data_IF_418814539069
#
_entry.id   IF_418814539069
#
_cell.length_a   1.000
_cell.length_b   1.000
_cell.length_c   1.000
_cell.angle_alpha   90.00
_cell.angle_beta   90.00
_cell.angle_gamma   90.00
#
_symmetry.space_group_name_H-M   'P 1'
#
loop_
_entity.id
_entity.type
_entity.pdbx_description
1 polymer ?
#
# COMPACT_ATOMS: atom_id res chain seq x y z
N UNK A 1 -12.99 19.58 23.75
CA UNK A 1 -11.96 19.76 22.71
C UNK A 1 -11.75 18.07 23.10
N UNK A 2 -11.80 17.40 22.31
CA UNK A 2 -11.43 16.57 22.15
C UNK A 2 -9.68 15.90 21.70
N UNK A 3 -9.27 15.85 23.20
CA UNK A 3 -7.55 15.54 23.51
C UNK A 3 -7.51 14.23 22.99
N UNK A 4 -6.36 14.22 22.10
CA UNK A 4 -5.70 13.54 21.74
C UNK A 4 -4.33 12.61 21.79
N UNK A 5 -4.58 11.45 22.02
CA UNK A 5 -2.65 10.80 22.26
C UNK A 5 -2.33 9.65 21.71
N UNK A 6 -0.87 9.84 21.23
CA UNK A 6 -0.45 9.04 20.44
C UNK A 6 -0.28 7.39 21.10
N UNK A 7 -0.95 6.53 20.09
CA UNK A 7 -0.79 5.51 19.89
C UNK A 7 0.49 4.98 19.34
N UNK A 8 1.74 3.93 19.51
CA UNK A 8 2.28 3.91 19.13
C UNK A 8 2.25 2.30 17.83
N UNK A 9 2.73 2.08 16.94
CA UNK A 9 2.47 0.97 16.21
C UNK A 9 3.28 0.47 17.00
N UNK A 10 3.16 -1.30 16.69
CA UNK A 10 3.71 -2.07 17.61
C UNK A 10 3.03 -2.46 19.34
N UNK A 11 2.80 -2.04 19.70
CA UNK A 11 1.50 -1.29 20.79
C UNK A 11 0.86 -3.35 21.67
N UNK A 12 0.83 -3.83 20.32
CA UNK A 12 0.29 -5.64 20.34
C UNK A 12 1.26 -6.52 20.64
N UNK A 13 2.27 -6.13 20.04
CA UNK A 13 3.75 -6.76 19.96
C UNK A 13 4.86 -6.07 21.06
N UNK A 14 4.29 -5.40 21.57
CA UNK A 14 5.07 -4.64 22.78
C UNK A 14 5.60 -5.73 24.12
N UNK A 15 6.65 -6.03 24.16
CA UNK A 15 7.14 -7.32 25.04
C UNK A 15 7.19 -7.19 26.45
N UNK A 16 6.97 -5.69 27.19
CA UNK A 16 6.98 -5.39 28.35
C UNK A 16 5.51 -5.66 28.18
N UNK A 17 4.35 -4.86 27.43
CA UNK A 17 3.14 -5.21 27.83
C UNK A 17 3.02 -6.50 27.75
N UNK A 18 3.55 -7.96 27.12
CA UNK A 18 3.20 -9.27 27.38
C UNK A 18 3.78 -9.54 28.59
N UNK A 19 5.39 -9.07 29.12
CA UNK A 19 4.96 -9.41 30.37
C UNK A 19 4.68 -8.64 31.69
N UNK A 20 3.98 -7.82 31.91
CA UNK A 20 2.94 -7.44 32.77
C UNK A 20 1.95 -8.15 32.36
N UNK A 21 0.92 -8.60 31.48
CA UNK A 21 0.39 -9.54 31.28
C UNK A 21 0.48 -10.52 31.98
N UNK A 22 1.88 -11.26 31.60
CA UNK A 22 2.30 -12.64 32.28
C UNK A 22 2.52 -12.75 34.08
N UNK A 23 2.83 -11.69 34.61
CA UNK A 23 3.40 -11.30 36.16
C UNK A 23 1.60 -10.82 36.57
N UNK A 24 0.93 -10.00 35.85
CA UNK A 24 -0.54 -9.85 36.53
C UNK A 24 -1.39 -11.17 36.06
N UNK A 25 -0.89 -12.29 35.94
CA UNK A 25 -1.60 -13.53 35.75
C UNK A 25 -2.66 -13.16 34.72
N UNK A 26 -3.30 -12.22 33.71
CA UNK A 26 -4.14 -11.61 32.98
C UNK A 26 -3.94 -11.25 31.43
N UNK A 27 -4.64 -11.49 30.51
CA UNK A 27 -5.12 -11.58 29.04
C UNK A 27 -4.20 -10.19 28.44
N UNK A 28 -3.19 -10.59 27.50
CA UNK A 28 -2.08 -9.31 26.65
C UNK A 28 -3.70 -8.21 26.44
N UNK A 29 -4.68 -8.47 25.77
CA UNK A 29 -5.81 -7.39 25.72
C UNK A 29 -5.86 -6.57 26.95
N UNK A 30 -6.24 -7.21 28.08
CA UNK A 30 -6.16 -6.16 29.30
C UNK A 30 -5.03 -5.52 29.92
N UNK A 31 -3.94 -6.07 29.76
CA UNK A 31 -2.54 -5.36 29.82
C UNK A 31 -2.76 -4.42 28.54
N UNK A 32 -2.77 -4.52 27.63
CA UNK A 32 -2.97 -3.33 26.54
C UNK A 32 -4.03 -2.35 26.69
N UNK A 33 -5.00 -2.69 27.09
CA UNK A 33 -6.43 -1.90 27.58
C UNK A 33 -6.32 -0.84 29.06
N UNK A 34 -5.26 -1.72 29.64
CA UNK A 34 -5.01 -0.57 30.96
C UNK A 34 -4.27 0.28 30.85
N UNK A 35 -3.07 0.31 29.34
CA UNK A 35 -2.22 0.77 29.29
C UNK A 35 -2.75 2.08 28.70
N UNK A 36 -3.39 1.74 27.45
CA UNK A 36 -3.93 3.06 27.06
C UNK A 36 -5.18 4.02 27.64
N UNK A 37 -5.80 3.05 29.40
CA UNK A 37 -6.96 4.24 30.22
C UNK A 37 -5.39 4.73 31.11
N UNK A 38 -4.38 4.34 30.51
CA UNK A 38 -3.40 5.67 31.78
C UNK A 38 -3.04 6.89 30.75
N UNK A 39 -2.55 5.94 29.36
CA UNK A 39 -2.46 7.16 28.35
C UNK A 39 -3.05 7.93 28.07
N UNK A 40 -4.18 8.14 28.20
CA UNK A 40 -6.13 8.74 27.79
C UNK A 40 -5.87 9.71 28.91
N UNK A 41 -5.68 9.08 30.11
CA UNK A 41 -5.86 9.81 31.62
C UNK A 41 -4.50 10.64 31.66
N UNK A 42 -3.64 10.59 31.08
CA UNK A 42 -2.57 11.44 31.26
C UNK A 42 -2.72 12.52 30.23
N UNK A 43 -2.99 12.56 28.93
CA UNK A 43 -3.32 13.19 28.25
C UNK A 43 -4.62 13.94 28.59
N UNK A 44 -5.77 13.64 29.18
CA UNK A 44 -6.73 14.12 30.05
C UNK A 44 -5.94 15.33 30.94
N UNK A 45 -5.36 15.00 31.82
CA UNK A 45 -4.68 16.04 33.06
C UNK A 45 -3.75 16.89 32.15
N UNK A 46 -2.99 16.46 31.30
CA UNK A 46 -2.39 17.42 30.53
C UNK A 46 -1.07 18.36 31.49
N UNK A 47 -0.33 17.49 32.33
CA UNK A 47 0.54 17.64 33.41
C UNK A 47 1.93 16.40 32.92
N UNK A 48 2.38 16.70 32.04
CA UNK A 48 3.57 15.63 31.71
C UNK A 48 3.59 14.25 32.00
N UNK A 49 2.31 13.46 31.54
CA UNK A 49 2.48 12.35 31.94
C UNK A 49 1.61 11.58 33.20
N UNK A 50 1.58 12.66 34.08
CA UNK A 50 0.44 12.62 34.94
C UNK A 50 -0.66 12.20 35.17
N UNK A 51 -1.41 10.95 35.35
CA UNK A 51 -2.54 10.65 35.14
C UNK A 51 -3.48 10.35 36.49
N UNK A 52 -4.73 10.42 36.58
CA UNK A 52 -5.59 10.64 37.80
C UNK A 52 -5.91 9.29 37.67
N UNK A 53 -6.26 8.18 36.61
CA UNK A 53 -7.18 7.15 36.44
C UNK A 53 -6.79 6.09 37.74
N UNK A 54 -7.56 5.51 38.86
CA UNK A 54 -7.52 4.36 39.90
C UNK A 54 -7.81 3.20 39.08
N UNK A 55 -6.82 2.23 39.36
CA UNK A 55 -7.38 0.99 39.33
C UNK A 55 -9.06 0.46 39.36
N UNK A 56 -9.68 1.15 40.28
CA UNK A 56 -11.13 1.10 40.26
C UNK A 56 -11.68 1.21 39.40
N UNK A 57 -11.81 2.51 38.58
CA UNK A 57 -12.27 3.27 37.71
C UNK A 57 -11.72 2.56 36.37
N UNK A 58 -10.56 1.88 36.01
CA UNK A 58 -10.13 1.13 34.95
C UNK A 58 -11.24 -0.10 34.65
N UNK A 59 -11.19 -0.66 36.15
CA UNK A 59 -11.76 -2.26 36.42
C UNK A 59 -13.32 -2.17 35.98
N UNK A 60 -13.79 -1.28 36.38
CA UNK A 60 -15.13 -0.35 36.16
C UNK A 60 -15.66 0.25 34.38
N UNK A 61 -14.36 0.69 34.03
CA UNK A 61 -14.34 0.89 32.25
C UNK A 61 -14.18 -0.27 31.69
N UNK A 62 -13.55 -1.62 31.99
CA UNK A 62 -12.93 -2.26 31.30
C UNK A 62 -13.69 -4.04 31.48
N UNK A 63 -14.42 -3.68 32.40
CA UNK A 63 -15.46 -4.84 33.10
C UNK A 63 -14.67 -6.00 33.35
N UNK A 64 -13.49 -5.89 34.19
CA UNK A 64 -12.75 -6.53 34.33
C UNK A 64 -12.48 -6.60 36.08
N UNK A 65 -12.08 -7.49 36.85
CA UNK A 65 -12.09 -7.73 38.26
C UNK A 65 -10.92 -6.71 38.87
N UNK A 66 -11.59 -6.14 40.06
CA UNK A 66 -10.37 -4.58 39.87
C UNK A 66 -9.17 -5.33 40.76
N UNK A 67 -8.55 -6.66 41.31
CA UNK A 67 -7.72 -7.54 41.83
C UNK A 67 -7.16 -7.65 40.58
N UNK A 68 -7.17 -7.98 39.23
CA UNK A 68 -6.64 -8.04 38.24
C UNK A 68 -6.00 -6.73 37.73
N UNK A 69 -6.91 -5.51 37.49
CA UNK A 69 -6.46 -4.13 37.23
C UNK A 69 -5.37 -3.81 38.20
N UNK A 70 -5.41 -3.78 39.57
CA UNK A 70 -4.68 -3.37 40.20
C UNK A 70 -3.22 -4.59 40.54
N UNK A 71 -3.06 -5.58 40.41
CA UNK A 71 -2.17 -6.15 39.59
C UNK A 71 -1.53 -5.77 38.39
N UNK A 72 -2.66 -5.53 37.43
CA UNK A 72 -1.57 -5.27 36.62
C UNK A 72 -1.20 -3.60 36.65
N UNK A 73 -1.48 -2.65 37.40
CA UNK A 73 -0.73 -1.65 37.24
C UNK A 73 0.24 -1.77 38.67
N UNK A 74 0.75 -2.77 39.74
CA UNK A 74 1.68 -3.31 40.44
C UNK A 74 2.62 -3.65 39.23
N UNK A 75 2.16 -4.50 38.30
CA UNK A 75 3.25 -5.26 37.27
C UNK A 75 4.14 -3.73 36.79
N UNK A 76 3.24 -2.81 35.41
CA UNK A 76 3.47 -2.18 34.55
C UNK A 76 4.52 -1.04 36.09
N UNK A 77 4.59 -0.88 37.17
CA UNK A 77 5.56 0.12 38.35
C UNK A 77 6.42 -0.70 38.62
N UNK A 78 6.41 -1.93 38.72
CA UNK A 78 7.50 -3.13 38.94
C UNK A 78 8.42 -2.82 37.39
N UNK A 79 8.11 -3.37 36.32
CA UNK A 79 8.80 -3.24 34.96
C UNK A 79 8.82 -1.80 34.40
N UNK A 80 8.42 -1.09 35.42
CA UNK A 80 9.10 1.24 35.27
C UNK A 80 8.54 1.70 34.04
N UNK A 81 7.37 0.76 33.87
CA UNK A 81 6.02 1.41 32.52
C UNK A 81 5.43 2.86 33.25
N UNK A 82 5.28 2.78 34.48
CA UNK A 82 4.84 4.27 35.37
C UNK A 82 5.71 3.97 36.68
N UNK A 83 5.81 5.26 37.15
CA UNK A 83 6.17 5.79 38.31
C UNK A 83 5.00 6.59 39.14
N UNK A 84 4.78 6.15 40.17
CA UNK A 84 3.60 6.14 40.88
C UNK A 84 2.46 6.49 40.25
N UNK A 85 2.38 8.04 39.61
CA UNK A 85 0.60 8.64 39.11
C UNK A 85 1.55 9.37 38.06
N UNK A 86 2.46 8.84 37.33
CA UNK A 86 3.05 9.22 35.96
C UNK A 86 3.76 7.98 35.03
N UNK A 87 3.10 8.13 34.23
CA UNK A 87 3.79 7.61 33.13
C UNK A 87 5.47 7.32 32.70
N UNK A 88 6.11 6.47 32.70
CA UNK A 88 7.78 6.35 32.47
C UNK A 88 7.53 7.22 31.03
N UNK A 89 8.89 8.26 30.96
CA UNK A 89 9.31 8.50 29.36
C UNK A 89 8.43 9.08 28.32
N UNK A 90 7.31 10.07 29.11
CA UNK A 90 5.92 10.63 28.46
C UNK A 90 6.31 11.74 27.70
N UNK A 91 7.76 12.37 27.85
CA UNK A 91 7.61 13.16 27.09
C UNK A 91 8.20 12.87 25.43
N UNK A 92 9.00 11.41 25.73
CA UNK A 92 9.54 11.01 24.57
C UNK A 92 8.64 10.52 23.43
N UNK A 93 7.26 9.90 24.58
CA UNK A 93 6.00 9.72 23.88
C UNK A 93 4.61 10.89 23.55
N UNK A 94 5.11 11.75 24.03
CA UNK A 94 4.22 12.96 23.46
C UNK A 94 5.10 13.72 23.72
N UNK A 95 5.06 13.99 22.73
CA UNK A 95 5.98 15.56 22.40
C UNK A 95 4.70 16.70 22.11
N UNK A 96 5.26 17.41 22.55
CA UNK A 96 4.40 18.82 22.78
C UNK A 96 3.85 19.49 21.49
N UNK A 97 4.89 19.33 20.40
CA UNK A 97 4.60 19.36 19.10
C UNK A 97 5.09 18.77 17.71
N UNK A 98 4.39 18.15 17.23
CA UNK A 98 4.72 17.83 15.76
C UNK A 98 5.54 19.26 15.31
N UNK A 99 6.81 18.60 15.06
CA UNK A 99 7.74 19.78 14.29
C UNK A 99 7.54 20.39 12.74
N UNK A 100 6.49 19.42 12.64
CA UNK A 100 5.82 19.69 11.10
C UNK A 100 5.31 21.07 10.72
N UNK A 101 4.60 21.41 12.18
CA UNK A 101 4.26 23.04 12.37
C UNK A 101 4.25 23.89 12.37
N UNK A 102 5.74 24.03 13.29
CA UNK A 102 6.08 25.12 13.47
C UNK A 102 7.06 25.35 12.55
N UNK A 103 8.19 24.33 11.46
CA UNK A 103 8.58 24.60 10.32
C UNK A 103 7.58 25.07 9.22
N UNK A 104 6.69 24.41 8.98
CA UNK A 104 5.86 25.09 7.79
C UNK A 104 5.48 26.06 7.94
N UNK A 105 5.30 27.15 9.72
CA UNK A 105 4.74 28.15 9.43
C UNK A 105 6.25 29.06 9.35
N UNK A 106 7.43 28.53 9.83
CA UNK A 106 8.41 29.68 9.57
C UNK A 106 8.55 29.31 7.90
N UNK A 107 8.66 28.47 7.41
CA UNK A 107 8.64 28.69 5.64
C UNK A 107 7.78 29.28 5.55
N UNK A 108 6.39 29.24 5.75
CA UNK A 108 5.21 30.05 5.29
C UNK A 108 5.53 31.66 5.85
N UNK A 109 5.71 31.70 6.36
CA UNK A 109 6.34 33.52 7.35
C UNK A 109 7.61 34.06 6.15
N UNK A 110 7.96 33.26 6.23
CA UNK A 110 9.67 33.34 5.49
C UNK A 110 9.27 34.01 3.87
N UNK A 111 8.39 32.77 3.74
CA UNK A 111 7.96 32.98 1.74
C UNK A 111 7.24 34.29 2.04
N UNK A 112 6.01 34.40 2.83
CA UNK A 112 5.31 35.34 3.04
C UNK A 112 6.11 37.03 3.16
N UNK A 113 7.09 36.57 4.11
CA UNK A 113 8.06 38.21 4.01
C UNK A 113 8.50 38.16 3.20
N UNK A 114 9.35 37.65 2.10
CA UNK A 114 10.14 37.07 0.65
C UNK A 114 9.30 38.15 -0.27
N UNK A 115 7.68 37.78 -0.43
CA UNK A 115 6.61 37.72 -1.33
C UNK A 115 6.50 39.59 -0.97
N UNK A 116 6.37 39.85 0.42
CA UNK A 116 6.39 41.41 1.08
C UNK A 116 7.77 42.08 0.37
N UNK A 117 9.01 41.62 0.87
CA UNK A 117 10.04 42.37 -0.02
C UNK A 117 9.96 42.45 -1.58
N UNK A 118 9.84 41.60 -2.01
CA UNK A 118 10.35 41.66 -3.63
C UNK A 118 8.82 42.76 -3.92
N UNK A 119 8.05 42.93 -3.71
CA UNK A 119 7.35 44.83 -4.02
C UNK A 119 6.83 44.40 -5.60
N UNK A 120 6.46 42.88 -5.81
CA UNK A 120 6.55 42.70 -7.30
C UNK A 120 4.42 42.04 -7.80
N UNK A 121 4.41 43.23 -8.42
CA UNK A 121 2.85 42.91 -8.93
C UNK A 121 3.22 42.69 -10.39
N UNK A 122 3.25 41.19 -10.69
CA UNK A 122 3.58 40.93 -12.33
C UNK A 122 3.39 39.37 -12.45
N UNK A 123 2.79 39.07 -13.46
CA UNK A 123 1.96 37.68 -13.95
C UNK A 123 3.27 36.76 -14.63
N UNK A 124 3.00 35.21 -14.97
CA UNK A 124 3.60 34.01 -14.36
C UNK A 124 4.11 33.97 -15.76
N UNK A 125 5.86 34.31 -15.96
CA UNK A 125 6.43 33.09 -16.85
C UNK A 125 7.64 32.55 -16.47
N UNK A 126 7.62 31.34 -17.18
CA UNK A 126 8.41 30.33 -17.50
C UNK A 126 10.03 30.24 -17.20
N UNK A 127 10.42 28.76 -17.19
CA UNK A 127 11.92 28.54 -16.94
C UNK A 127 13.22 29.53 -17.06
N UNK A 128 14.00 29.06 -15.74
CA UNK A 128 15.52 28.98 -15.86
C UNK A 128 15.90 27.77 -14.81
N UNK A 129 16.92 27.06 -15.33
CA UNK A 129 17.75 26.07 -15.19
C UNK A 129 18.47 26.32 -13.54
N UNK A 130 18.25 25.44 -12.66
CA UNK A 130 19.73 25.91 -11.17
C UNK A 130 20.90 25.14 -11.97
N UNK A 131 21.91 25.55 -11.73
CA UNK A 131 23.46 25.01 -12.14
C UNK A 131 23.82 23.80 -10.99
N UNK A 132 24.22 23.35 -11.69
CA UNK A 132 25.58 22.08 -11.05
C UNK A 132 26.42 22.56 -9.73
N UNK A 133 26.64 22.21 -8.80
CA UNK A 133 26.92 22.44 -7.41
C UNK A 133 27.82 21.13 -6.87
N UNK A 134 28.77 20.68 -7.10
CA UNK A 134 29.99 19.57 -6.78
C UNK A 134 29.46 18.85 -5.16
N UNK A 135 29.47 17.48 -5.28
CA UNK A 135 29.27 16.94 -4.18
C UNK A 135 31.25 16.83 -4.17
N UNK A 136 31.36 17.16 -2.53
CA UNK A 136 32.54 16.51 -1.45
C UNK A 136 31.83 15.56 -1.26
N UNK A 137 32.66 14.30 -1.19
CA UNK A 137 32.72 13.02 -0.14
C UNK A 137 33.87 13.10 1.38
N UNK A 138 32.87 12.70 2.07
CA UNK A 138 33.87 11.49 3.05
C UNK A 138 33.30 10.20 3.31
N UNK A 139 34.11 9.28 2.85
CA UNK A 139 34.01 7.98 3.76
C UNK A 139 34.14 7.05 4.98
N UNK A 140 33.56 6.04 5.23
CA UNK A 140 34.58 5.08 5.88
C UNK A 140 33.61 4.96 7.65
N UNK A 141 34.09 3.88 7.80
CA UNK A 141 33.74 2.16 7.26
C UNK A 141 33.51 1.44 8.48
N UNK A 142 32.47 0.27 8.43
CA UNK A 142 32.79 -1.18 8.13
C UNK A 142 32.50 -1.91 9.75
N UNK A 143 31.57 -2.50 9.58
CA UNK A 143 31.43 -3.95 9.52
C UNK A 143 30.50 -5.03 9.62
N UNK A 144 31.15 -6.23 8.82
CA UNK A 144 30.59 -7.44 8.04
C UNK A 144 30.10 -8.41 9.26
N UNK A 145 29.10 -9.07 8.83
CA UNK A 145 29.05 -10.35 9.15
C UNK A 145 28.30 -11.19 8.47
N UNK A 146 29.16 -11.78 7.49
CA UNK A 146 27.59 -12.91 6.73
C UNK A 146 27.53 -14.08 7.17
N UNK A 147 26.15 -14.70 6.69
CA UNK A 147 26.18 -16.03 6.63
C UNK A 147 25.04 -15.97 5.55
N UNK A 148 24.91 -17.13 4.68
CA UNK A 148 24.42 -17.42 3.67
C UNK A 148 23.28 -17.90 3.37
N UNK A 149 22.44 -17.56 2.64
CA UNK A 149 21.44 -18.51 2.24
C UNK A 149 20.61 -17.50 0.65
N UNK A 150 20.77 -18.39 -0.58
CA UNK A 150 19.93 -18.46 -1.64
C UNK A 150 19.01 -16.85 -1.91
N UNK A 151 18.78 -16.69 -3.90
CA UNK A 151 19.04 -15.37 -3.70
C UNK A 151 16.76 -14.97 -3.76
N UNK A 152 16.52 -14.77 -2.26
CA UNK A 152 15.32 -14.07 -2.35
C UNK A 152 15.17 -13.03 -2.93
N UNK A 153 13.99 -12.86 -3.61
CA UNK A 153 13.29 -11.38 -4.37
C UNK A 153 14.08 -10.60 -3.07
N UNK A 154 14.53 -9.26 -3.70
CA UNK A 154 14.96 -8.00 -2.87
C UNK A 154 14.12 -7.74 -1.92
N UNK A 155 13.85 -7.52 -0.67
CA UNK A 155 13.49 -7.19 0.35
C UNK A 155 13.38 -6.05 -0.40
N UNK A 156 11.91 -5.58 -0.88
CA UNK A 156 11.82 -3.91 -1.08
C UNK A 156 11.66 -3.26 -0.60
N UNK A 157 12.63 -2.20 -0.37
CA UNK A 157 13.27 -1.41 0.28
C UNK A 157 12.32 -0.10 0.02
N UNK A 158 10.70 -0.48 1.05
CA UNK A 158 9.73 0.53 0.83
C UNK A 158 9.96 2.29 1.07
N UNK A 159 11.07 2.71 1.24
CA UNK A 159 11.84 3.55 1.72
C UNK A 159 12.28 3.97 0.93
N UNK A 160 13.27 3.37 -0.27
CA UNK A 160 13.41 3.97 -1.73
C UNK A 160 12.48 4.03 -2.62
N UNK A 161 11.58 2.60 -2.47
CA UNK A 161 10.22 2.79 -3.90
C UNK A 161 9.49 4.18 -2.83
N UNK A 162 9.40 4.40 -1.88
CA UNK A 162 8.55 6.06 -1.70
C UNK A 162 9.57 6.95 -2.34
N UNK A 163 10.84 7.14 -1.99
CA UNK A 163 11.57 7.98 -2.51
C UNK A 163 11.62 8.57 -3.68
N UNK A 164 11.59 7.16 -4.54
CA UNK A 164 11.32 7.03 -6.43
C UNK A 164 9.99 7.35 -6.64
N UNK A 165 9.15 7.26 -5.84
CA UNK A 165 7.83 7.33 -6.28
C UNK A 165 7.14 9.11 -6.06
N UNK A 166 7.96 9.65 -4.77
CA UNK A 166 7.95 11.14 -4.18
C UNK A 166 8.58 11.88 -5.39
N UNK A 167 10.26 11.56 -6.24
CA UNK A 167 10.57 12.06 -7.51
C UNK A 167 10.24 11.96 -8.47
N UNK A 168 9.53 10.84 -9.03
CA UNK A 168 8.64 10.47 -9.76
C UNK A 168 7.23 11.31 -10.26
N UNK A 169 6.92 11.54 -8.89
CA UNK A 169 5.18 12.41 -9.22
C UNK A 169 5.90 14.43 -8.48
N UNK A 170 7.42 14.34 -8.48
CA UNK A 170 7.39 15.74 -8.34
C UNK A 170 7.27 16.28 -7.05
N UNK A 171 7.19 15.61 -6.30
CA UNK A 171 6.24 15.85 -5.01
C UNK A 171 6.80 15.23 -3.91
N UNK A 172 7.95 16.07 -2.57
CA UNK A 172 8.11 15.25 -1.98
C UNK A 172 7.45 14.84 -0.49
N UNK A 173 6.03 15.03 -0.45
CA UNK A 173 4.29 15.08 0.62
C UNK A 173 3.21 15.07 -0.43
N UNK A 174 2.93 13.54 -0.51
CA UNK A 174 1.77 13.07 -0.66
C UNK A 174 0.99 11.94 0.42
N UNK A 175 1.02 12.40 1.24
CA UNK A 175 0.63 11.94 2.75
C UNK A 175 1.41 10.16 2.53
N UNK A 176 0.40 9.50 3.55
CA UNK A 176 0.80 7.79 3.78
C UNK A 176 1.03 7.05 2.10
N UNK A 177 2.02 6.54 2.47
CA UNK A 177 2.50 5.72 0.65
C UNK A 177 2.22 4.40 0.97
N UNK A 178 0.91 4.45 2.01
CA UNK A 178 0.24 2.42 2.03
C UNK A 178 -0.48 2.58 0.59
N UNK A 179 -1.22 3.22 -0.09
CA UNK A 179 -1.22 2.94 -1.53
C UNK A 179 -1.00 1.76 -2.35
N UNK A 180 0.82 2.65 -2.67
CA UNK A 180 1.53 2.26 -3.42
C UNK A 180 2.12 0.95 -2.97
N UNK A 181 2.71 0.84 -1.14
CA UNK A 181 3.11 -0.30 -0.65
C UNK A 181 1.83 -1.20 -0.91
N UNK A 182 0.41 -1.24 -1.09
CA UNK A 182 -0.06 -2.50 -1.55
C UNK A 182 0.08 -2.66 -2.87
N UNK A 183 0.16 -1.95 -3.47
CA UNK A 183 0.33 -2.65 -5.01
C UNK A 183 2.25 -3.21 -5.25
N UNK A 184 2.99 -3.09 -4.54
CA UNK A 184 4.23 -3.49 -4.56
C UNK A 184 4.04 -4.85 -3.51
N UNK A 185 3.16 -5.25 -2.60
CA UNK A 185 2.84 -6.25 -1.85
C UNK A 185 1.88 -7.53 -2.58
N UNK A 186 1.78 -6.79 -3.78
CA UNK A 186 0.62 -7.59 -5.13
C UNK A 186 1.84 -7.82 -6.24
N UNK A 187 2.83 -7.56 -6.31
CA UNK A 187 3.75 -7.79 -6.73
C UNK A 187 3.72 -7.19 -8.00
N UNK A 188 3.26 -6.02 -8.36
CA UNK A 188 3.24 -4.96 -8.63
C UNK A 188 5.07 -4.07 -9.23
N UNK A 189 5.05 -4.14 -10.29
CA UNK A 189 6.79 -3.81 -10.50
C UNK A 189 7.03 -2.32 -10.43
N UNK A 190 7.77 -1.82 -9.54
CA UNK A 190 8.13 -0.25 -9.22
C UNK A 190 8.59 0.44 -10.83
N UNK A 191 9.33 -0.02 -11.45
CA UNK A 191 10.37 0.87 -12.49
C UNK A 191 8.84 0.15 -13.90
N UNK A 192 8.29 -0.35 -13.84
CA UNK A 192 7.83 -1.11 -15.23
C UNK A 192 5.97 -0.53 -14.76
N UNK A 193 5.62 -0.66 -13.91
CA UNK A 193 4.28 -0.57 -13.83
C UNK A 193 3.38 0.54 -12.96
N UNK A 194 4.61 1.24 -11.91
CA UNK A 194 4.51 2.31 -11.18
C UNK A 194 5.06 3.56 -11.23
N UNK A 195 5.88 3.73 -11.50
CA UNK A 195 6.68 5.08 -11.85
C UNK A 195 6.32 5.64 -13.59
N UNK A 196 6.14 4.43 -14.58
CA UNK A 196 5.60 5.01 -15.93
C UNK A 196 4.63 5.81 -15.30
N UNK A 197 3.41 5.27 -14.58
CA UNK A 197 1.97 5.83 -14.01
C UNK A 197 1.94 7.36 -13.81
N UNK A 198 3.07 7.52 -12.78
CA UNK A 198 3.50 8.53 -11.82
C UNK A 198 3.82 9.66 -13.28
N UNK A 199 5.11 9.29 -13.80
CA UNK A 199 5.43 10.06 -14.90
C UNK A 199 4.59 10.79 -15.73
N UNK A 200 3.67 9.87 -16.45
CA UNK A 200 3.12 10.09 -17.52
C UNK A 200 1.67 11.07 -17.20
N UNK A 201 1.78 11.60 -16.16
CA UNK A 201 0.66 12.68 -16.06
C UNK A 201 1.27 13.99 -15.99
N UNK A 202 0.49 14.61 -17.26
CA UNK A 202 0.22 16.19 -17.43
C UNK A 202 0.62 16.88 -16.17
N UNK A 203 1.73 17.83 -15.94
CA UNK A 203 1.93 18.89 -14.95
C UNK A 203 0.85 19.87 -15.08
N UNK A 204 -0.50 20.08 -16.10
CA UNK A 204 -1.38 20.98 -16.07
C UNK A 204 -2.85 20.11 -15.29
N UNK A 205 -2.34 19.04 -14.49
CA UNK A 205 -3.58 18.92 -13.89
C UNK A 205 -4.03 18.95 -12.73
N UNK A 206 -3.05 20.41 -12.28
CA UNK A 206 -3.41 20.50 -10.75
C UNK A 206 -2.07 20.02 -9.68
N UNK A 207 -2.02 20.08 -8.22
CA UNK A 207 -0.65 19.54 -7.71
C UNK A 207 -1.76 18.47 -6.69
N UNK A 208 -1.15 17.21 -7.16
CA UNK A 208 -1.76 16.16 -6.07
C UNK A 208 -1.14 15.92 -5.07
N UNK A 209 -2.44 15.95 -4.16
CA UNK A 209 -1.88 16.01 -2.23
C UNK A 209 -1.79 14.40 -1.90
N UNK A 210 -2.38 13.30 -2.34
CA UNK A 210 -2.14 12.11 -1.92
C UNK A 210 -1.86 10.78 -2.88
N UNK A 211 -1.16 10.04 -2.72
CA UNK A 211 -0.73 8.84 -3.06
C UNK A 211 -2.37 7.92 -3.70
N UNK A 212 -2.88 8.41 -2.77
CA UNK A 212 -4.71 7.62 -3.08
C UNK A 212 -5.20 7.71 -4.54
N UNK A 213 -5.04 9.05 -4.44
CA UNK A 213 -5.05 9.64 -6.09
C UNK A 213 -4.45 8.21 -7.65
N UNK A 214 -3.39 8.31 -6.88
CA UNK A 214 -2.43 7.40 -8.21
C UNK A 214 -3.04 5.96 -8.08
N UNK A 215 -3.29 5.19 -7.25
CA UNK A 215 -3.75 3.76 -6.70
C UNK A 215 -5.02 3.02 -7.79
N UNK A 216 -6.08 4.04 -8.26
CA UNK A 216 -6.47 3.44 -8.86
C UNK A 216 -6.25 3.41 -10.51
N UNK A 217 -5.45 4.64 -10.77
CA UNK A 217 -4.69 4.57 -12.37
C UNK A 217 -3.48 3.70 -12.38
N UNK A 218 -2.61 3.23 -11.17
CA UNK A 218 -2.12 2.29 -11.71
C UNK A 218 -2.58 0.82 -11.68
N UNK A 219 -3.90 0.38 -11.18
CA UNK A 219 -4.40 -0.77 -11.03
C UNK A 219 -4.92 -0.52 -12.47
N UNK A 220 -5.49 0.32 -12.90
CA UNK A 220 -6.35 0.13 -14.24
C UNK A 220 -5.44 -0.19 -15.32
N UNK A 221 -3.98 0.87 -15.12
CA UNK A 221 -2.51 0.16 -16.21
C UNK A 221 -2.15 -1.24 -16.15
N UNK A 222 -2.18 -1.85 -14.96
CA UNK A 222 -1.81 -3.08 -14.51
C UNK A 222 -2.72 -4.17 -15.13
N UNK A 223 -4.04 -4.07 -15.12
CA UNK A 223 -5.12 -4.81 -15.78
C UNK A 223 -5.04 -4.36 -17.21
N UNK A 224 -4.58 -3.38 -17.85
CA UNK A 224 -4.45 -3.10 -19.37
C UNK A 224 -3.79 -4.22 -19.78
N UNK A 225 -2.28 -4.25 -19.09
CA UNK A 225 -0.89 -4.72 -19.08
C UNK A 225 -1.07 -6.49 -19.17
N UNK A 226 -1.87 -7.02 -18.15
CA UNK A 226 -2.19 -8.41 -17.77
C UNK A 226 -2.83 -8.49 -19.72
N UNK A 227 -2.09 -9.72 -19.81
CA UNK A 227 -2.48 -10.41 -21.34
C UNK A 227 -4.12 -10.61 -21.21
N UNK A 228 -4.68 -10.04 -21.64
CA UNK A 228 -6.17 -10.25 -21.97
C UNK A 228 -6.53 -11.59 -21.31
N UNK A 229 -7.44 -12.11 -20.49
CA UNK A 229 -7.13 -13.50 -20.22
C UNK A 229 -7.78 -14.12 -21.21
N UNK A 230 -6.65 -15.08 -21.50
CA UNK A 230 -7.28 -15.69 -22.59
C UNK A 230 -8.63 -16.16 -22.92
N UNK A 231 -9.36 -15.75 -24.13
CA UNK A 231 -10.79 -16.29 -24.11
C UNK A 231 -11.11 -17.71 -23.26
N UNK A 232 -12.02 -17.65 -22.31
CA UNK A 232 -12.22 -18.99 -22.01
C UNK A 232 -12.96 -19.65 -22.89
N UNK A 233 -13.47 -19.12 -23.76
CA UNK A 233 -14.37 -20.04 -24.53
C UNK A 233 -13.85 -21.05 -26.02
N UNK A 234 -13.91 -22.14 -25.66
CA UNK A 234 -13.39 -23.14 -27.17
C UNK A 234 -12.54 -22.29 -27.96
N UNK A 235 -11.24 -22.62 -28.87
CA UNK A 235 -10.70 -21.91 -29.95
C UNK A 235 -11.72 -22.20 -30.59
N UNK A 236 -11.91 -20.65 -31.44
CA UNK A 236 -12.87 -20.78 -32.83
C UNK A 236 -11.98 -21.06 -34.02
N UNK A 237 -12.63 -21.13 -34.77
CA UNK A 237 -12.15 -21.51 -36.59
C UNK A 237 -13.04 -20.72 -37.49
N UNK A 238 -12.55 -19.93 -38.05
CA UNK A 238 -12.80 -19.31 -38.81
C UNK A 238 -13.68 -19.75 -40.15
N UNK A 239 -14.63 -20.00 -40.41
CA UNK A 239 -15.42 -20.77 -41.85
C UNK A 239 -16.07 -19.95 -42.74
N UNK A 240 -15.38 -19.93 -43.86
CA UNK A 240 -16.01 -19.42 -44.88
C UNK A 240 -17.32 -19.36 -45.50
N UNK A 241 -18.00 -18.56 -45.51
CA UNK A 241 -19.10 -18.68 -46.02
C UNK A 241 -19.37 -19.57 -47.76
N UNK A 242 -20.25 -20.19 -48.05
CA UNK A 242 -20.14 -21.56 -48.70
C UNK A 242 -19.71 -22.58 -48.73
N UNK A 243 -18.82 -22.99 -47.75
CA UNK A 243 -18.03 -24.06 -47.74
C UNK A 243 -19.21 -25.16 -47.26
N UNK A 244 -18.39 -26.29 -47.85
CA UNK A 244 -18.84 -27.20 -47.09
C UNK A 244 -19.31 -27.44 -45.82
N UNK A 245 -17.96 -27.11 -45.09
CA UNK A 245 -18.03 -27.27 -43.88
C UNK A 245 -19.13 -26.12 -43.06
N UNK A 246 -19.38 -24.92 -43.93
CA UNK A 246 -20.29 -24.25 -43.27
C UNK A 246 -21.40 -24.40 -43.64
N UNK A 247 -22.06 -25.28 -44.57
CA UNK A 247 -23.53 -25.76 -44.80
C UNK A 247 -23.47 -26.98 -43.23
N UNK A 248 -22.42 -27.89 -43.29
CA UNK A 248 -22.49 -28.39 -42.23
C UNK A 248 -22.60 -27.85 -40.76
N UNK A 249 -22.07 -26.80 -40.46
CA UNK A 249 -22.31 -26.35 -38.43
C UNK A 249 -23.59 -25.76 -38.84
N UNK A 250 -23.96 -25.21 -39.91
CA UNK A 250 -24.93 -24.40 -40.03
C UNK A 250 -26.40 -25.30 -39.69
N UNK A 251 -26.31 -26.78 -40.42
CA UNK A 251 -26.98 -27.90 -40.30
C UNK A 251 -27.11 -28.37 -39.02
N UNK A 252 -26.25 -28.55 -38.11
CA UNK A 252 -25.89 -28.69 -37.07
C UNK A 252 -26.40 -28.18 -35.74
N UNK A 253 -27.14 -26.47 -36.35
CA UNK A 253 -28.05 -25.91 -35.39
C UNK A 253 -26.65 -24.79 -35.04
N UNK A 254 -25.52 -24.65 -35.31
CA UNK A 254 -24.89 -23.44 -34.81
C UNK A 254 -25.29 -22.45 -35.39
N UNK A 255 -26.15 -21.51 -34.82
CA UNK A 255 -26.26 -20.19 -35.17
C UNK A 255 -25.71 -19.22 -35.79
N UNK A 256 -25.06 -18.72 -36.90
CA UNK A 256 -24.77 -17.71 -37.19
C UNK A 256 -23.93 -16.73 -36.54
N UNK A 257 -23.41 -15.93 -35.82
CA UNK A 257 -23.07 -14.73 -35.56
C UNK A 257 -23.58 -13.97 -35.93
N UNK A 258 -23.19 -12.23 -35.61
CA UNK A 258 -22.17 -11.38 -36.52
C UNK A 258 -21.81 -11.63 -37.56
N UNK A 259 -21.52 -11.47 -38.92
CA UNK A 259 -21.10 -11.84 -39.68
C UNK A 259 -19.50 -10.79 -39.43
N UNK A 260 -18.33 -11.73 -40.08
CA UNK A 260 -17.06 -11.03 -39.35
C UNK A 260 -16.57 -11.65 -40.72
N UNK A 261 -15.61 -10.36 -41.68
CA UNK A 261 -14.58 -10.38 -42.53
C UNK A 261 -13.53 -10.89 -41.85
N UNK A 262 -12.93 -12.01 -42.98
CA UNK A 262 -11.84 -12.60 -42.40
C UNK A 262 -10.36 -11.13 -42.57
N UNK A 263 -9.44 -10.66 -41.36
CA UNK A 263 -8.97 -10.19 -41.42
C UNK A 263 -7.65 -10.03 -42.62
N UNK A 264 -7.35 -11.44 -42.72
CA UNK A 264 -6.11 -11.53 -43.85
C UNK A 264 -6.78 -11.48 -44.96
N UNK A 265 -7.47 -12.71 -45.70
CA UNK A 265 -8.09 -12.74 -46.61
C UNK A 265 -9.22 -11.78 -47.20
N UNK A 266 -10.13 -10.94 -46.28
CA UNK A 266 -11.21 -10.28 -46.55
C UNK A 266 -12.69 -11.11 -46.97
N UNK A 267 -12.74 -12.67 -46.71
CA UNK A 267 -13.32 -13.44 -47.36
C UNK A 267 -14.88 -13.25 -46.52
N UNK A 268 -15.53 -13.49 -46.69
CA UNK A 268 -16.83 -13.35 -45.70
C UNK A 268 -17.23 -14.55 -44.97
N UNK A 269 -17.54 -14.76 -43.72
CA UNK A 269 -17.01 -15.50 -42.99
C UNK A 269 -18.03 -15.68 -41.64
N UNK A 270 -18.05 -16.72 -40.94
CA UNK A 270 -18.11 -16.71 -39.47
C UNK A 270 -17.04 -17.64 -38.47
N UNK A 271 -16.65 -17.53 -37.57
CA UNK A 271 -15.89 -18.21 -36.17
C UNK A 271 -16.91 -18.69 -35.41
N UNK A 272 -16.90 -19.94 -35.55
CA UNK A 272 -17.24 -21.35 -35.09
C UNK A 272 -16.77 -22.19 -34.03
N UNK A 273 -16.83 -22.56 -32.94
CA UNK A 273 -16.00 -22.88 -31.68
C UNK A 273 -15.44 -24.40 -32.62
N UNK A 274 -13.94 -24.73 -32.40
CA UNK A 274 -13.36 -25.56 -32.91
C UNK A 274 -14.18 -27.04 -32.41
N UNK A 275 -14.18 -27.69 -33.82
CA UNK A 275 -14.83 -29.34 -33.17
C UNK A 275 -13.61 -29.75 -32.01
N UNK A 276 -14.47 -30.08 -30.87
CA UNK A 276 -13.42 -30.92 -30.30
C UNK A 276 -12.63 -32.47 -30.53
N UNK A 277 -11.48 -32.25 -30.65
CA UNK A 277 -10.01 -32.61 -31.07
C UNK A 277 -10.51 -34.84 -30.66
N UNK A 278 -11.76 -34.91 -29.68
CA UNK A 278 -12.19 -36.03 -29.03
C UNK A 278 -12.42 -37.05 -29.96
N UNK A 279 -13.42 -36.51 -31.07
CA UNK A 279 -13.26 -37.42 -32.50
C UNK A 279 -12.56 -37.50 -33.65
N UNK A 280 -11.37 -36.79 -33.91
CA UNK A 280 -10.47 -36.94 -35.20
C UNK A 280 -9.95 -38.52 -34.94
N UNK A 281 -8.84 -38.23 -33.26
CA UNK A 281 -8.48 -39.88 -32.89
C UNK A 281 -8.87 -40.88 -33.29
N UNK A 282 -10.39 -41.02 -32.89
CA UNK A 282 -10.72 -42.20 -32.73
C UNK A 282 -11.22 -42.57 -34.74
N UNK A 283 -11.47 -41.55 -35.77
CA UNK A 283 -11.53 -41.60 -37.05
C UNK A 283 -10.26 -42.16 -37.59
N UNK A 284 -9.01 -41.20 -37.30
CA UNK A 284 -7.35 -41.65 -37.53
C UNK A 284 -6.87 -43.00 -37.42
N UNK A 285 -7.91 -43.73 -35.97
CA UNK A 285 -7.68 -44.94 -35.77
C UNK A 285 -8.16 -46.15 -36.43
N UNK A 286 -9.33 -45.51 -36.61
CA UNK A 286 -10.45 -46.47 -37.59
C UNK A 286 -9.85 -46.53 -39.31
N UNK A 287 -9.41 -45.47 -39.57
CA UNK A 287 -9.08 -45.34 -40.91
C UNK A 287 -7.55 -46.30 -41.21
N UNK A 288 -6.59 -46.14 -39.94
CA UNK A 288 -5.52 -46.78 -40.51
C UNK A 288 -6.01 -48.68 -40.42
N UNK A 289 -6.75 -48.89 -39.72
CA UNK A 289 -7.50 -50.59 -39.28
C UNK A 289 -8.08 -51.02 -40.66
N UNK A 290 -8.46 -50.10 -41.35
CA UNK A 290 -8.73 -50.20 -42.63
C UNK A 290 -7.85 -50.39 -44.03
N UNK A 291 -6.66 -50.08 -43.48
CA UNK A 291 -5.35 -49.92 -44.67
C UNK A 291 -4.33 -51.22 -44.50
N UNK A 292 -4.53 -51.88 -43.43
CA UNK A 292 -3.61 -53.14 -43.29
C UNK A 292 -4.59 -54.18 -43.37
#
# INVERSE_FOLDING_TARGET
MSRWYRAYAGTVKDDKLAEVAVIAACSRSVAIAVWHALLESAAETDAGGRFETTPRRVAAALCEPAGTIAATFAAMAEIGMIAGDAVSAWKTRQYESDKSTERSRKHREAKNREAKRSGEAALPGRCATPPESEAESDSDDDSAGAASSAPRAPDLDLIEAERRCCEAAGSERLGSFAPIAELLHRQADLERDILPVIRARPASGGRVSSWKFYGPIITEALQKRSPAPASQGPPKVFVVKGTAEWRERVAAGHKPGMTTQDPRTKAEGWYFPAPERQGQAAKDMAEKDKAA
#
